data_IF_935385535200
#
_entry.id   IF_935385535200
#
_cell.length_a   1.000
_cell.length_b   1.000
_cell.length_c   1.000
_cell.angle_alpha   90.00
_cell.angle_beta   90.00
_cell.angle_gamma   90.00
#
_symmetry.space_group_name_H-M   'P 1'
#
loop_
_entity.id
_entity.type
_entity.pdbx_description
1 polymer ?
#
# COMPACT_ATOMS: atom_id res chain seq x y z
N UNK A 1 6.29 20.53 -9.02
CA UNK A 1 7.80 20.02 -9.61
C UNK A 1 8.29 19.59 -8.96
N UNK A 2 9.51 19.09 -9.05
CA UNK A 2 10.57 17.68 -8.44
C UNK A 2 10.51 18.82 -7.44
N UNK A 3 10.89 20.21 -7.16
CA UNK A 3 11.72 20.95 -6.37
C UNK A 3 10.56 21.25 -4.71
N UNK A 4 9.34 21.09 -5.92
CA UNK A 4 8.11 21.35 -4.87
C UNK A 4 7.97 19.63 -4.11
N UNK A 5 7.89 18.47 -4.50
CA UNK A 5 8.12 17.59 -4.26
C UNK A 5 9.19 17.08 -2.83
N UNK A 6 10.27 17.66 -3.01
CA UNK A 6 11.15 17.63 -2.13
C UNK A 6 11.27 18.24 -1.54
N UNK A 7 10.27 19.64 -1.64
CA UNK A 7 10.57 20.77 -0.46
C UNK A 7 9.30 20.25 0.63
N UNK A 8 8.55 19.12 0.19
CA UNK A 8 7.32 19.06 1.49
C UNK A 8 7.55 17.54 2.11
N UNK A 9 6.88 17.56 3.43
CA UNK A 9 7.30 16.44 4.05
C UNK A 9 6.46 15.62 3.17
N UNK A 10 7.27 14.01 3.32
CA UNK A 10 6.71 12.68 3.08
C UNK A 10 5.23 12.30 3.74
N UNK A 11 4.42 12.35 2.15
CA UNK A 11 3.11 12.34 2.52
C UNK A 11 2.54 11.04 1.16
N UNK A 12 1.26 11.20 1.06
CA UNK A 12 1.05 10.24 -0.05
C UNK A 12 0.62 10.78 -1.02
N UNK A 13 1.44 10.48 -1.94
CA UNK A 13 1.65 10.83 -3.27
C UNK A 13 1.98 9.86 -4.40
N UNK A 14 1.31 10.57 -5.95
CA UNK A 14 1.48 8.99 -6.77
C UNK A 14 0.50 8.08 -6.63
N UNK A 15 1.56 6.72 -6.63
CA UNK A 15 1.50 5.34 -6.03
C UNK A 15 1.79 4.74 -4.64
N UNK A 16 1.40 5.88 -3.62
CA UNK A 16 1.67 5.35 -2.68
C UNK A 16 1.62 3.65 -2.17
N UNK A 17 2.37 2.69 -1.39
CA UNK A 17 2.46 1.79 -0.85
C UNK A 17 2.22 1.96 0.94
N UNK A 18 1.10 1.07 0.86
CA UNK A 18 0.55 0.71 2.09
C UNK A 18 0.97 -0.97 2.42
N UNK A 19 2.17 -0.19 3.73
CA UNK A 19 2.74 -1.69 4.78
C UNK A 19 2.93 -1.25 5.67
N UNK A 20 3.08 -2.33 6.15
CA UNK A 20 2.59 -3.89 6.18
C UNK A 20 1.06 -4.74 6.03
N UNK A 21 0.33 -3.38 6.10
CA UNK A 21 -1.44 -4.00 6.25
C UNK A 21 -1.96 -2.27 5.42
N UNK A 22 -2.85 -2.64 4.40
CA UNK A 22 -4.03 -1.40 3.45
C UNK A 22 -4.98 -1.66 3.80
N UNK A 23 -5.51 -0.18 4.22
CA UNK A 23 -6.69 0.09 4.75
C UNK A 23 -7.07 -0.06 6.33
N UNK A 24 -8.05 -0.10 6.99
CA UNK A 24 -8.13 -0.02 8.21
C UNK A 24 -8.31 -1.90 9.06
N UNK A 25 -7.85 -1.79 9.89
CA UNK A 25 -8.26 -2.81 10.99
C UNK A 25 -8.81 -2.68 11.93
N UNK A 26 -10.00 -3.19 12.48
CA UNK A 26 -10.84 -3.29 13.04
C UNK A 26 -10.77 -2.87 14.90
N UNK A 27 -9.52 -3.84 15.39
CA UNK A 27 -8.63 -3.72 16.24
C UNK A 27 -7.74 -3.08 16.20
N UNK A 28 -6.98 -2.32 17.39
CA UNK A 28 -5.96 -1.96 17.52
C UNK A 28 -4.75 -3.43 17.51
N UNK A 29 -4.87 -4.09 16.98
CA UNK A 29 -3.84 -5.39 17.19
C UNK A 29 -4.33 -5.86 15.56
N UNK A 30 -3.54 -7.06 15.49
CA UNK A 30 -3.48 -8.18 14.36
C UNK A 30 -3.11 -9.21 14.95
N UNK A 31 -3.68 -10.74 14.65
CA UNK A 31 -3.75 -11.70 14.61
C UNK A 31 -2.84 -12.49 13.77
N UNK A 32 -1.85 -13.03 14.13
CA UNK A 32 -0.90 -14.26 13.37
C UNK A 32 -0.74 -15.39 14.10
N UNK A 33 -0.40 -16.27 13.93
CA UNK A 33 0.13 -17.88 14.14
C UNK A 33 -0.56 -18.00 15.40
N UNK A 34 -1.42 -18.01 15.39
CA UNK A 34 -2.36 -17.82 16.88
C UNK A 34 -2.53 -16.58 18.42
N UNK A 35 -1.57 -15.76 17.77
CA UNK A 35 -0.86 -14.60 18.73
C UNK A 35 -1.78 -13.46 18.56
N UNK A 36 -1.85 -12.42 19.50
CA UNK A 36 -2.37 -11.29 19.09
C UNK A 36 -1.46 -10.31 19.20
N UNK A 37 -0.99 -9.02 18.11
CA UNK A 37 0.36 -8.48 17.88
C UNK A 37 -0.61 -6.91 18.64
N UNK A 38 -0.69 -6.24 19.44
CA UNK A 38 -1.07 -4.72 19.55
C UNK A 38 0.11 -4.09 19.09
N UNK A 39 -0.61 -2.61 18.44
CA UNK A 39 -0.50 -2.05 18.19
C UNK A 39 0.22 -0.48 19.12
N UNK A 40 0.90 0.24 18.63
CA UNK A 40 1.61 1.33 19.66
C UNK A 40 0.39 2.40 18.70
N UNK A 41 -0.31 3.57 18.97
CA UNK A 41 -1.28 3.88 18.46
C UNK A 41 -0.59 5.77 18.15
N UNK A 42 0.20 5.39 18.79
CA UNK A 42 1.08 6.56 18.34
C UNK A 42 2.29 6.43 17.15
N UNK A 43 2.91 5.04 16.56
CA UNK A 43 3.57 5.05 16.18
C UNK A 43 3.18 4.87 14.10
N UNK A 44 2.36 4.73 14.51
CA UNK A 44 1.53 4.77 13.26
C UNK A 44 0.41 4.98 12.49
N UNK A 45 -0.26 5.04 11.68
CA UNK A 45 -0.83 5.55 11.15
C UNK A 45 -2.50 5.52 11.34
N UNK A 46 -3.45 6.57 12.04
CA UNK A 46 -4.21 6.49 12.28
C UNK A 46 -5.24 7.23 12.18
N UNK A 47 -6.85 7.15 11.91
CA UNK A 47 -8.01 7.47 12.25
C UNK A 47 -9.04 7.46 13.34
N UNK A 48 -8.75 8.42 13.92
CA UNK A 48 -9.32 8.65 15.68
C UNK A 48 -8.83 6.99 16.54
N UNK A 49 -9.07 6.33 16.66
CA UNK A 49 -8.75 4.93 17.41
C UNK A 49 -8.32 3.52 15.92
N UNK A 50 -8.53 3.83 14.99
CA UNK A 50 -8.38 2.97 14.10
C UNK A 50 -7.02 2.97 13.39
N UNK A 51 -6.59 1.84 13.84
CA UNK A 51 -4.97 1.61 11.84
C UNK A 51 -5.53 1.89 11.39
N UNK A 52 -4.56 2.72 10.14
CA UNK A 52 -4.74 2.85 8.64
C UNK A 52 -3.90 2.39 7.82
N UNK A 53 -3.84 2.16 6.66
CA UNK A 53 -2.48 2.39 5.94
C UNK A 53 -1.05 1.49 6.72
N UNK A 54 -0.89 1.26 7.58
CA UNK A 54 0.16 0.54 8.06
C UNK A 54 1.19 1.65 8.42
N UNK A 55 2.58 1.40 8.68
CA UNK A 55 3.55 2.91 9.26
C UNK A 55 4.93 3.25 7.88
N UNK A 56 4.22 2.32 6.80
CA UNK A 56 5.91 2.34 5.98
C UNK A 56 5.80 3.15 4.71
N UNK A 57 4.55 3.48 4.58
CA UNK A 57 4.32 4.66 3.43
C UNK A 57 5.09 5.84 3.40
N UNK A 58 5.35 6.33 4.65
CA UNK A 58 6.02 7.82 4.44
C UNK A 58 7.81 7.68 5.28
N UNK A 59 8.03 6.48 4.92
CA UNK A 59 9.58 6.38 5.11
C UNK A 59 10.46 6.72 4.17
N UNK A 60 11.39 7.73 4.98
CA UNK A 60 12.86 7.99 4.10
C UNK A 60 13.99 6.50 3.87
N UNK A 61 13.20 5.26 4.13
CA UNK A 61 14.39 4.09 5.06
C UNK A 61 14.54 3.41 3.42
N UNK A 62 14.02 3.29 2.74
CA UNK A 62 14.45 3.08 1.29
C UNK A 62 15.88 3.36 0.51
N UNK A 63 16.47 1.90 0.48
CA UNK A 63 17.70 1.87 -0.53
C UNK A 63 17.73 1.95 -1.74
N UNK A 64 18.32 2.43 -2.84
CA UNK A 64 18.25 2.18 -4.23
C UNK A 64 19.49 0.87 -4.24
N UNK A 65 18.92 -0.50 -4.64
CA UNK A 65 20.24 -0.90 -4.57
C UNK A 65 20.21 -1.81 -5.94
N UNK A 66 19.37 -1.24 -7.32
CA UNK A 66 19.50 -1.05 -8.72
C UNK A 66 19.25 -0.23 -9.18
N UNK A 67 19.88 0.75 -10.58
CA UNK A 67 19.52 1.45 -11.66
C UNK A 67 20.08 0.80 -12.38
N UNK A 68 19.21 0.55 -13.45
CA UNK A 68 19.05 0.15 -15.11
C UNK A 68 19.22 0.60 -16.27
N UNK A 69 19.73 0.70 -17.81
CA UNK A 69 18.95 0.66 -18.61
C UNK A 69 19.33 -0.23 -20.06
N UNK A 70 18.56 -0.50 -20.93
CA UNK A 70 18.92 -1.81 -22.01
C UNK A 70 18.63 -0.69 -23.09
N UNK A 71 18.49 0.40 -23.57
CA UNK A 71 17.31 0.57 -24.32
C UNK A 71 16.35 0.54 -24.95
N UNK A 72 15.56 0.15 -24.19
CA UNK A 72 14.39 -0.07 -24.29
C UNK A 72 13.58 0.14 -23.01
N UNK A 73 13.87 -0.18 -21.84
CA UNK A 73 13.66 0.06 -20.70
C UNK A 73 14.61 0.77 -19.59
N UNK A 74 13.93 1.70 -18.68
CA UNK A 74 15.19 1.68 -17.81
C UNK A 74 14.70 1.48 -16.24
N UNK A 75 14.81 0.91 -15.85
CA UNK A 75 14.40 0.60 -14.20
C UNK A 75 14.85 0.46 -12.65
N UNK A 76 14.56 1.30 -12.03
CA UNK A 76 15.35 0.91 -10.53
C UNK A 76 14.49 0.38 -9.36
N UNK A 77 15.18 -0.51 -8.54
CA UNK A 77 14.80 -1.03 -7.79
C UNK A 77 15.55 -0.79 -6.21
N UNK A 78 14.55 -0.30 -5.56
CA UNK A 78 14.92 0.49 -4.05
C UNK A 78 14.50 -1.16 -3.37
N UNK A 79 15.40 -0.94 -2.34
CA UNK A 79 14.86 -1.91 -0.65
C UNK A 79 14.75 -1.08 0.20
N UNK A 80 13.73 -2.24 1.09
CA UNK A 80 13.34 -1.23 2.84
C UNK A 80 13.58 -2.93 3.47
N UNK A 81 14.79 -2.66 4.82
CA UNK A 81 15.03 -3.31 5.56
C UNK A 81 14.21 -3.26 6.98
N UNK A 82 13.51 -4.37 6.83
CA UNK A 82 12.16 -3.61 8.40
C UNK A 82 13.13 -4.14 9.30
N UNK A 83 14.14 -4.85 9.81
CA UNK A 83 14.91 -5.55 10.48
C UNK A 83 15.90 -4.31 11.34
N UNK A 84 16.60 -3.29 10.73
CA UNK A 84 17.04 -2.47 10.87
C UNK A 84 16.11 -0.61 12.14
N UNK A 85 14.49 -1.29 12.04
CA UNK A 85 13.67 -0.23 12.45
C UNK A 85 13.17 -0.89 13.67
N UNK A 86 13.92 -0.57 14.71
CA UNK A 86 13.29 -1.06 15.95
C UNK A 86 11.97 -0.84 16.33
N UNK A 87 11.87 0.33 15.99
CA UNK A 87 10.26 0.62 16.65
C UNK A 87 8.75 -0.32 15.46
N UNK A 88 9.49 -0.21 14.33
CA UNK A 88 8.48 -1.64 13.57
C UNK A 88 8.70 -2.32 14.29
N UNK A 89 9.77 -3.22 14.60
CA UNK A 89 9.85 -4.44 14.97
C UNK A 89 8.73 -4.69 16.12
N UNK A 90 8.90 -3.71 16.45
CA UNK A 90 7.88 -4.04 17.81
C UNK A 90 6.68 -3.77 17.40
N UNK A 91 6.03 -3.73 16.64
CA UNK A 91 4.34 -3.85 16.01
C UNK A 91 4.64 -4.73 14.83
N UNK A 92 5.29 -5.05 14.37
CA UNK A 92 5.37 -6.22 12.90
C UNK A 92 6.41 -7.12 13.65
N UNK A 93 6.84 -7.65 14.42
CA UNK A 93 8.23 -8.72 14.49
C UNK A 93 8.30 -9.45 13.99
N UNK A 94 7.90 -9.35 12.76
CA UNK A 94 8.41 -10.26 10.93
C UNK A 94 10.09 -9.39 10.55
N UNK A 95 10.89 -10.09 10.87
CA UNK A 95 11.81 -9.47 9.85
C UNK A 95 11.68 -9.71 8.51
N UNK A 96 12.07 -9.00 7.77
CA UNK A 96 11.55 -8.80 6.32
C UNK A 96 12.05 -7.58 5.49
N UNK A 97 11.97 -7.76 4.13
CA UNK A 97 12.66 -7.21 2.97
C UNK A 97 12.13 -7.08 2.22
N UNK A 98 11.41 -5.35 1.43
CA UNK A 98 10.56 -5.44 0.08
C UNK A 98 11.25 -4.58 -0.47
N UNK A 99 11.53 -5.34 -1.72
CA UNK A 99 12.17 -4.67 -3.11
C UNK A 99 10.95 -4.08 -3.75
N UNK A 100 11.39 -3.10 -4.56
CA UNK A 100 10.27 -2.24 -5.22
C UNK A 100 11.05 -1.89 -5.94
N UNK A 101 10.43 -2.57 -7.52
CA UNK A 101 11.00 -2.17 -8.59
C UNK A 101 10.03 -1.07 -9.87
N UNK A 102 10.27 0.05 -10.23
CA UNK A 102 9.24 0.53 -10.94
C UNK A 102 10.24 0.64 -12.49
N UNK A 103 9.65 0.09 -13.23
CA UNK A 103 10.37 -0.09 -14.61
C UNK A 103 9.15 0.71 -15.57
N UNK A 104 9.74 1.63 -16.31
CA UNK A 104 9.39 1.69 -17.62
C UNK A 104 9.64 1.45 -18.78
N UNK A 105 8.96 1.00 -19.98
CA UNK A 105 9.20 0.76 -21.04
C UNK A 105 7.71 0.91 -21.99
N UNK A 106 7.70 1.82 -23.10
CA UNK A 106 7.26 2.17 -24.27
C UNK A 106 5.93 2.77 -23.06
N UNK A 107 6.10 3.37 -22.75
CA UNK A 107 5.05 4.62 -21.99
C UNK A 107 4.45 3.84 -20.67
N UNK A 108 4.51 2.25 -20.43
CA UNK A 108 3.97 1.90 -19.81
C UNK A 108 5.13 1.60 -18.67
N UNK A 109 4.15 2.07 -17.23
CA UNK A 109 4.88 2.06 -15.74
C UNK A 109 4.60 0.86 -14.98
N UNK A 110 5.96 -0.11 -15.39
CA UNK A 110 5.23 -1.28 -14.45
C UNK A 110 5.88 -1.04 -12.84
N UNK A 111 5.10 -1.87 -11.75
CA UNK A 111 5.81 -1.77 -10.59
C UNK A 111 5.75 -3.12 -9.93
N UNK A 112 6.63 -3.31 -9.28
CA UNK A 112 6.86 -5.34 -8.95
C UNK A 112 7.50 -4.56 -7.31
N UNK A 113 6.46 -5.55 -6.75
CA UNK A 113 7.16 -5.63 -5.18
C UNK A 113 7.00 -6.95 -5.00
N UNK A 114 8.44 -6.88 -4.55
CA UNK A 114 9.09 -8.60 -3.48
C UNK A 114 9.04 -8.68 -2.11
N UNK A 115 8.16 -9.20 -1.73
CA UNK A 115 8.14 -9.49 -0.01
C UNK A 115 9.01 -10.70 0.22
N UNK A 116 10.78 -10.84 0.76
CA UNK A 116 11.02 -11.80 1.50
C UNK A 116 10.81 -11.77 3.14
N UNK A 117 10.29 -12.55 3.81
CA UNK A 117 10.27 -13.13 4.90
C UNK A 117 11.38 -13.94 5.64
N UNK A 118 12.50 -12.90 6.43
CA UNK A 118 13.39 -13.70 6.72
C UNK A 118 13.20 -14.10 8.31
N UNK A 119 11.36 -13.67 9.12
CA UNK A 119 11.66 -14.34 10.24
C UNK A 119 11.20 -16.19 10.13
N UNK A 120 11.76 -16.62 11.32
CA UNK A 120 11.36 -18.01 11.26
C UNK A 120 9.65 -18.16 11.40
N UNK A 121 8.97 -17.64 11.76
CA UNK A 121 7.68 -17.68 11.60
C UNK A 121 6.74 -17.43 10.44
N UNK A 122 5.80 -17.69 9.74
CA UNK A 122 5.02 -17.06 8.49
C UNK A 122 4.42 -15.86 8.98
N UNK A 123 4.93 -14.92 7.63
CA UNK A 123 4.46 -13.35 8.30
C UNK A 123 3.05 -13.22 7.57
N UNK A 124 2.37 -12.47 7.74
CA UNK A 124 0.83 -12.06 7.29
C UNK A 124 1.42 -10.67 6.48
N UNK A 125 0.77 -11.21 5.13
CA UNK A 125 1.16 -10.10 3.94
C UNK A 125 -0.59 -9.65 3.60
N UNK A 126 -0.72 -7.70 3.76
CA UNK A 126 -1.84 -7.54 3.73
C UNK A 126 -1.80 -5.91 3.01
N UNK A 127 -0.60 -5.95 2.02
CA UNK A 127 0.26 -5.01 1.48
C UNK A 127 -0.77 -4.39 0.08
N UNK A 128 -1.07 -2.94 0.16
CA UNK A 128 -2.10 -2.36 -1.33
C UNK A 128 -1.08 -1.11 -1.44
N UNK A 129 -1.54 -0.62 -2.51
CA UNK A 129 -1.07 0.66 -3.34
C UNK A 129 -2.19 1.51 -2.93
N UNK A 130 -2.17 2.73 -3.18
CA UNK A 130 -3.39 4.12 -3.15
C UNK A 130 -2.74 5.27 -4.11
N UNK A 131 -3.16 4.27 -5.52
CA UNK A 131 -2.58 5.31 -6.73
C UNK A 131 -4.03 6.63 -6.73
N UNK A 132 -3.24 7.83 -7.09
CA UNK A 132 -4.13 8.77 -7.34
C UNK A 132 -3.84 9.48 -8.37
N UNK A 133 -4.85 8.98 -9.54
CA UNK A 133 -5.21 9.11 -10.68
C UNK A 133 -5.42 10.82 -11.05
N UNK A 134 -4.71 11.25 -12.37
CA UNK A 134 -5.35 12.33 -12.38
C UNK A 134 -4.89 12.46 -14.28
N UNK A 135 -6.20 13.06 -14.91
CA UNK A 135 -6.44 12.81 -16.51
C UNK A 135 -6.40 14.39 -16.68
N UNK A 136 -6.12 14.38 -17.53
CA UNK A 136 -5.59 16.24 -17.79
C UNK A 136 -6.37 17.20 -19.39
N UNK A 137 -7.28 15.94 -19.48
CA UNK A 137 -7.58 15.84 -21.34
C UNK A 137 -8.92 16.05 -20.91
N UNK A 138 -9.94 15.88 -19.90
CA UNK A 138 -11.78 16.20 -19.70
C UNK A 138 -11.62 16.48 -18.21
N UNK A 139 -12.83 17.25 -17.91
CA UNK A 139 -13.62 17.71 -16.57
C UNK A 139 -13.72 16.02 -15.69
N UNK A 140 -13.10 16.04 -14.51
CA UNK A 140 -13.59 14.94 -13.69
C UNK A 140 -14.84 14.42 -13.69
N UNK A 141 -15.87 14.90 -14.15
CA UNK A 141 -17.40 14.59 -14.44
C UNK A 141 -17.49 13.75 -15.47
N UNK A 142 -16.71 14.21 -16.39
CA UNK A 142 -16.85 13.33 -17.95
C UNK A 142 -15.81 11.79 -17.59
N UNK A 143 -15.04 11.28 -16.33
CA UNK A 143 -14.22 10.10 -16.43
C UNK A 143 -15.03 8.94 -16.18
N UNK A 144 -14.52 8.01 -16.97
CA UNK A 144 -14.97 6.75 -16.47
C UNK A 144 -14.40 5.80 -15.81
N UNK A 145 -15.10 5.12 -15.27
CA UNK A 145 -14.26 3.97 -14.24
C UNK A 145 -14.58 2.61 -14.47
N UNK A 146 -13.61 1.56 -14.79
CA UNK A 146 -13.75 0.61 -15.49
C UNK A 146 -13.22 -0.43 -14.05
N UNK A 147 -14.46 -1.11 -13.13
CA UNK A 147 -13.87 -2.30 -12.57
C UNK A 147 -14.05 -3.63 -12.90
N UNK A 148 -13.71 -4.64 -12.77
CA UNK A 148 -14.01 -5.73 -13.32
C UNK A 148 -14.32 -6.48 -12.20
N UNK A 149 -14.68 -6.31 -10.70
CA UNK A 149 -15.54 -6.66 -9.33
C UNK A 149 -16.60 -7.08 -9.59
N UNK A 150 -17.01 -8.62 -9.24
CA UNK A 150 -18.77 -8.91 -9.14
C UNK A 150 -19.19 -8.64 -7.83
N UNK A 151 -18.41 -8.20 -6.57
CA UNK A 151 -18.44 -8.61 -5.41
C UNK A 151 -17.84 -7.28 -4.72
N UNK A 152 -18.53 -6.32 -3.75
CA UNK A 152 -17.82 -5.86 -3.01
C UNK A 152 -18.14 -6.18 -1.32
N UNK A 153 -17.09 -6.31 -0.34
CA UNK A 153 -17.43 -6.26 1.24
C UNK A 153 -18.28 -4.98 1.89
N UNK A 154 -19.09 -5.34 2.33
CA UNK A 154 -19.69 -4.68 3.27
C UNK A 154 -18.76 -3.98 4.12
N UNK A 155 -19.09 -2.57 4.38
CA UNK A 155 -18.03 -1.73 5.16
C UNK A 155 -18.71 -1.86 6.93
N UNK A 156 -18.15 -1.56 7.84
CA UNK A 156 -18.98 -1.18 9.15
C UNK A 156 -18.91 0.35 9.04
N UNK A 157 -19.30 0.96 10.02
CA UNK A 157 -19.62 2.46 9.90
C UNK A 157 -18.16 3.08 9.77
N UNK A 158 -17.36 2.65 10.43
CA UNK A 158 -15.96 2.52 11.27
C UNK A 158 -15.07 2.23 9.50
N UNK A 159 -15.65 1.95 8.38
CA UNK A 159 -14.91 1.77 7.03
C UNK A 159 -14.15 0.22 6.86
N UNK A 160 -14.31 -1.03 8.16
CA UNK A 160 -13.58 -2.22 8.05
C UNK A 160 -14.67 -3.37 7.28
N UNK A 161 -13.52 -3.94 7.07
CA UNK A 161 -15.18 -4.64 6.41
C UNK A 161 -15.67 -5.76 7.27
N UNK A 162 -16.56 -6.22 7.17
CA UNK A 162 -17.86 -6.83 7.83
C UNK A 162 -17.79 -8.28 8.00
N UNK A 163 -16.63 -9.44 6.97
CA UNK A 163 -17.32 -10.49 6.31
C UNK A 163 -18.19 -10.67 5.58
N UNK A 164 -18.54 -9.58 5.24
CA UNK A 164 -20.22 -9.82 4.37
C UNK A 164 -19.57 -8.83 3.11
N UNK A 165 -20.86 -10.09 1.87
CA UNK A 165 -20.17 -9.41 0.17
C UNK A 165 -21.49 -9.25 -0.37
N UNK A 166 -21.55 -8.11 -1.25
CA UNK A 166 -22.72 -8.00 -1.93
C UNK A 166 -22.49 -7.72 -3.49
N UNK A 167 -23.27 -7.86 -4.61
CA UNK A 167 -22.88 -7.61 -6.01
C UNK A 167 -22.81 -6.30 -6.35
N UNK A 168 -21.73 -6.18 -6.91
CA UNK A 168 -21.41 -4.77 -7.50
C UNK A 168 -22.13 -4.51 -8.63
N UNK A 169 -23.51 -5.27 -8.94
CA UNK A 169 -23.96 -4.74 -10.49
C UNK A 169 -24.71 -3.83 -9.71
N UNK A 170 -25.37 -3.32 -8.25
CA UNK A 170 -26.34 -2.70 -8.24
C UNK A 170 -25.81 -0.85 -8.17
N UNK A 171 -24.27 -1.03 -8.31
CA UNK A 171 -23.68 0.34 -8.03
C UNK A 171 -23.09 0.82 -9.28
N UNK A 172 -22.25 -0.92 -10.13
CA UNK A 172 -21.65 -0.85 -11.49
C UNK A 172 -22.15 -1.36 -11.84
N UNK A 173 -22.95 -1.55 -13.04
CA UNK A 173 -23.59 -2.19 -13.78
C UNK A 173 -22.85 -2.65 -15.23
N UNK A 174 -22.56 -4.06 -15.30
CA UNK A 174 -21.62 -4.24 -16.27
C UNK A 174 -20.24 -4.04 -15.57
N UNK A 175 -20.01 -3.20 -14.75
CA UNK A 175 -18.49 -3.00 -14.66
C UNK A 175 -18.13 -1.93 -14.51
N UNK A 176 -19.00 -0.71 -14.89
CA UNK A 176 -18.61 0.67 -15.58
C UNK A 176 -19.49 1.67 -14.37
N UNK A 177 -19.13 2.71 -14.30
CA UNK A 177 -19.39 3.45 -13.15
C UNK A 177 -18.90 5.24 -13.22
#
# INVERSE_FOLDING_TARGET
>A
SIDDFRAKPAGLHGIPLLAPWANRLDEQAFYANGKRYPFDMQLGNVTGAIPIHGFMSRTDQWQVVEVKADGKAAWVTSRLETAKQASWMKQWPFAHTMDMTYRLQDGTLEVFTKVTNHAAEPMPVSLGYHPYYQLTDSPREEWTVSIPARTRWLLSYQKVPTGQTESTDKFFPGGKG
#
